data_IF_932170431632
#
_entry.id   IF_932170431632
#
_cell.length_a   1.000
_cell.length_b   1.000
_cell.length_c   1.000
_cell.angle_alpha   90.00
_cell.angle_beta   90.00
_cell.angle_gamma   90.00
#
_symmetry.space_group_name_H-M   'P 1'
#
loop_
_entity.id
_entity.type
_entity.pdbx_description
1 polymer ?
#
# COMPACT_ATOMS: atom_id res chain seq x y z
N UNK A 1 152.09 -28.95 1.09
CA UNK A 1 151.61 -27.41 1.70
C UNK A 1 151.61 -26.65 1.25
N UNK A 2 150.40 -25.69 2.16
CA UNK A 2 149.91 -24.62 2.01
C UNK A 2 149.19 -24.23 0.83
N UNK A 3 147.66 -24.46 0.67
CA UNK A 3 146.77 -23.74 0.14
C UNK A 3 147.24 -21.99 0.10
N UNK A 4 147.72 -21.29 -0.88
CA UNK A 4 147.47 -19.40 -0.48
C UNK A 4 146.22 -18.72 -0.86
N UNK A 5 145.79 -18.17 -0.01
CA UNK A 5 144.53 -17.12 -0.39
C UNK A 5 144.54 -16.40 -1.40
N UNK A 6 143.09 -16.36 -2.45
CA UNK A 6 143.14 -15.08 -3.33
C UNK A 6 141.37 -15.15 -3.47
N UNK A 7 140.92 -14.91 -2.06
CA UNK A 7 139.55 -15.05 -1.82
C UNK A 7 139.28 -13.43 -1.55
N UNK A 8 139.82 -12.46 -1.86
CA UNK A 8 139.59 -10.96 -1.34
C UNK A 8 138.89 -9.84 -1.56
N UNK A 9 138.56 -9.99 -3.04
CA UNK A 9 137.44 -9.05 -3.09
C UNK A 9 136.16 -9.15 -3.76
N UNK A 10 135.98 -10.57 -4.25
CA UNK A 10 134.36 -10.78 -4.73
C UNK A 10 133.84 -11.26 -4.21
N UNK A 11 134.24 -11.88 -2.61
CA UNK A 11 133.63 -12.03 -0.97
C UNK A 11 133.02 -10.99 -0.42
N UNK A 12 133.88 -9.72 -0.54
CA UNK A 12 133.65 -8.62 0.06
C UNK A 12 132.61 -7.63 -0.86
N UNK A 13 132.60 -7.58 -1.83
CA UNK A 13 131.50 -7.08 -2.73
C UNK A 13 130.22 -7.74 -2.85
N UNK A 14 130.36 -9.16 -3.23
CA UNK A 14 128.71 -9.68 -2.73
C UNK A 14 128.42 -9.38 -1.45
N UNK A 15 129.39 -9.44 -0.42
CA UNK A 15 128.96 -9.01 1.22
C UNK A 15 127.67 -7.64 1.30
N UNK A 16 128.74 -6.94 0.70
CA UNK A 16 128.18 -5.48 0.82
C UNK A 16 127.13 -4.82 0.05
N UNK A 17 127.14 -5.89 -1.17
CA UNK A 17 125.21 -5.83 -2.22
C UNK A 17 124.69 -6.41 -1.64
N UNK A 18 124.63 -7.88 -1.18
CA UNK A 18 123.81 -8.68 -0.20
C UNK A 18 123.12 -7.58 1.32
N UNK A 19 123.91 -7.08 2.04
CA UNK A 19 123.59 -5.84 2.97
C UNK A 19 122.92 -4.70 2.30
N UNK A 20 122.82 -4.10 1.37
CA UNK A 20 122.53 -3.03 0.65
C UNK A 20 120.98 -3.77 0.22
N UNK A 21 120.87 -5.19 -0.30
CA UNK A 21 119.66 -5.52 -0.90
C UNK A 21 118.86 -5.72 0.20
N UNK A 22 119.22 -6.53 1.36
CA UNK A 22 118.88 -6.88 2.37
C UNK A 22 118.18 -5.68 3.13
N UNK A 23 118.81 -4.37 3.58
CA UNK A 23 117.92 -3.02 3.99
C UNK A 23 117.54 -2.44 3.03
N UNK A 24 117.31 -2.53 1.58
CA UNK A 24 116.07 -1.97 0.89
C UNK A 24 114.62 -2.88 0.99
N UNK A 25 115.22 -3.85 0.90
CA UNK A 25 114.32 -5.48 0.91
C UNK A 25 113.11 -4.95 2.20
N UNK A 26 113.70 -4.83 3.39
CA UNK A 26 113.44 -4.34 4.70
C UNK A 26 112.64 -2.96 4.76
N UNK A 27 113.10 -2.37 4.10
CA UNK A 27 112.60 -0.80 4.37
C UNK A 27 111.26 -0.86 3.46
N UNK A 28 111.47 -1.42 2.16
CA UNK A 28 110.09 -1.79 1.08
C UNK A 28 109.55 -2.99 1.92
N UNK A 29 109.40 -3.66 2.58
CA UNK A 29 108.77 -4.53 2.93
C UNK A 29 107.81 -3.66 4.46
N UNK A 30 108.44 -3.01 5.19
CA UNK A 30 108.11 -2.25 6.44
C UNK A 30 106.67 -1.36 5.23
N UNK A 31 107.41 -0.28 4.29
CA UNK A 31 106.02 0.15 4.24
C UNK A 31 104.72 0.04 3.11
N UNK A 32 105.36 -1.45 2.49
CA UNK A 32 104.36 -2.20 2.05
C UNK A 32 103.09 -2.93 2.99
N UNK A 33 104.07 -3.63 3.94
CA UNK A 33 103.10 -4.31 5.45
C UNK A 33 102.27 -2.45 6.19
N UNK A 34 102.73 -1.36 6.44
CA UNK A 34 102.01 -0.60 6.93
C UNK A 34 100.66 -0.06 6.03
N UNK A 35 101.29 0.24 4.48
CA UNK A 35 99.87 0.25 3.35
C UNK A 35 99.12 -1.21 3.22
N UNK A 36 99.56 -2.19 3.44
CA UNK A 36 98.56 -3.29 3.69
C UNK A 36 97.84 -3.64 4.95
N UNK A 37 98.45 -3.01 5.89
CA UNK A 37 97.61 -3.03 7.01
C UNK A 37 96.64 -2.28 6.97
N UNK A 38 96.48 -0.76 6.53
CA UNK A 38 95.97 0.05 6.84
C UNK A 38 95.00 -0.06 5.61
N UNK A 39 95.11 -0.85 4.59
CA UNK A 39 94.24 -1.17 3.47
C UNK A 39 93.34 -2.17 3.91
N UNK A 40 93.74 -2.99 4.33
CA UNK A 40 92.74 -4.35 5.49
C UNK A 40 91.77 -3.87 6.36
N UNK A 41 92.07 -2.94 6.65
CA UNK A 41 91.82 -1.67 8.19
C UNK A 41 90.52 -1.11 7.24
N UNK A 42 91.19 -0.49 6.29
CA UNK A 42 89.84 0.48 5.74
C UNK A 42 89.00 -0.70 4.64
N UNK A 43 88.99 -2.20 4.01
CA UNK A 43 88.20 -2.88 3.76
C UNK A 43 87.17 -2.95 4.58
N UNK A 44 87.76 -3.56 5.59
CA UNK A 44 86.91 -4.25 7.09
C UNK A 44 86.11 -2.82 7.86
N UNK A 45 86.21 -1.61 8.08
CA UNK A 45 85.86 -0.49 8.09
C UNK A 45 84.70 -0.06 6.65
N UNK A 46 85.07 -0.39 5.88
CA UNK A 46 83.54 -0.58 4.70
C UNK A 46 83.25 -1.60 4.26
N UNK A 47 83.16 -2.96 4.92
CA UNK A 47 82.78 -4.03 4.98
C UNK A 47 81.06 -3.72 5.95
N UNK A 48 81.85 -3.16 7.59
CA UNK A 48 81.05 -3.27 8.73
C UNK A 48 80.25 -1.90 8.45
N UNK A 49 80.69 -1.10 7.34
CA UNK A 49 79.58 0.17 7.22
C UNK A 49 78.57 -0.20 5.89
N UNK A 50 78.65 -1.19 5.37
CA UNK A 50 78.19 -1.71 4.29
C UNK A 50 76.96 -2.62 4.90
N UNK A 51 77.69 -3.34 5.66
CA UNK A 51 76.47 -4.65 6.35
C UNK A 51 75.65 -3.90 7.31
N UNK A 52 75.53 -2.56 7.81
CA UNK A 52 74.40 -2.02 8.82
C UNK A 52 73.60 -1.31 7.51
N UNK A 53 73.14 -1.40 6.01
CA UNK A 53 72.46 -1.47 5.30
C UNK A 53 72.16 -1.80 4.54
N UNK A 54 73.25 -3.32 4.33
CA UNK A 54 72.51 -4.48 3.59
C UNK A 54 73.23 -6.10 3.94
N UNK A 55 72.99 -6.91 4.24
CA UNK A 55 74.03 -7.58 5.05
C UNK A 55 74.65 -8.37 3.40
N UNK A 56 76.11 -8.89 3.67
CA UNK A 56 76.70 -9.76 2.89
C UNK A 56 75.94 -10.77 1.94
N UNK A 57 74.84 -11.28 2.32
CA UNK A 57 74.17 -12.20 1.89
C UNK A 57 73.00 -11.77 0.95
N UNK A 58 72.43 -10.72 1.46
CA UNK A 58 71.24 -10.08 1.33
C UNK A 58 71.43 -9.12 -0.78
N UNK A 59 72.71 -8.64 -0.26
CA UNK A 59 73.36 -8.06 -1.50
C UNK A 59 73.97 -8.72 -2.79
N UNK A 60 74.52 -10.18 -2.67
CA UNK A 60 74.00 -11.55 -3.34
C UNK A 60 72.73 -12.43 -4.34
N UNK A 61 71.75 -11.27 -3.37
CA UNK A 61 69.77 -11.48 -4.02
C UNK A 61 69.90 -11.29 -5.10
N UNK A 62 69.06 -12.06 -5.87
CA UNK A 62 68.56 -11.94 -7.23
C UNK A 62 67.54 -10.57 -7.29
N UNK A 63 66.89 -10.38 -5.86
CA UNK A 63 65.78 -9.34 -5.36
C UNK A 63 66.59 -8.21 -5.87
N UNK A 64 67.69 -8.09 -4.87
CA UNK A 64 68.48 -6.48 -5.15
C UNK A 64 69.08 -6.34 -6.48
N UNK A 65 69.28 -7.51 -7.24
CA UNK A 65 69.71 -7.67 -8.61
C UNK A 65 68.88 -6.73 -9.49
N UNK A 66 67.62 -7.41 -9.11
CA UNK A 66 66.41 -6.91 -10.06
C UNK A 66 66.49 -5.06 -9.51
N UNK A 67 66.41 -5.01 -8.31
CA UNK A 67 65.68 -2.95 -7.58
C UNK A 67 66.99 -2.52 -7.97
N UNK A 68 68.49 -2.75 -8.02
CA UNK A 68 69.63 -2.16 -8.46
C UNK A 68 69.69 -1.81 -9.92
N UNK A 69 68.98 -3.24 -10.90
CA UNK A 69 68.89 -2.62 -12.13
C UNK A 69 67.50 -1.40 -12.42
N UNK A 70 66.49 -1.73 -11.77
CA UNK A 70 65.24 -0.52 -11.89
C UNK A 70 65.86 1.23 -11.48
N UNK A 71 66.71 0.99 -10.27
CA UNK A 71 67.04 2.11 -9.40
C UNK A 71 67.89 2.56 -10.29
N UNK A 72 69.20 1.91 -11.29
CA UNK A 72 69.95 2.28 -12.35
C UNK A 72 68.96 3.04 -13.58
N UNK A 73 68.12 2.83 -13.66
CA UNK A 73 67.26 3.00 -15.33
C UNK A 73 66.34 4.10 -14.39
N UNK A 74 65.48 4.22 -13.27
CA UNK A 74 65.94 6.05 -12.68
C UNK A 74 66.67 6.71 -12.09
N UNK A 75 68.27 6.25 -12.65
CA UNK A 75 69.20 6.89 -11.86
C UNK A 75 69.14 7.65 -10.09
N UNK A 76 68.29 6.24 -9.26
CA UNK A 76 68.52 6.52 -7.85
C UNK A 76 69.32 5.50 -7.62
N UNK A 77 69.53 5.71 -6.38
CA UNK A 77 70.53 4.64 -5.37
C UNK A 77 69.10 3.86 -5.18
N UNK A 78 70.00 2.52 -4.82
CA UNK A 78 69.23 1.16 -4.56
C UNK A 78 67.79 1.74 -3.07
N UNK A 79 68.89 2.16 -2.07
CA UNK A 79 68.11 2.86 -1.09
C UNK A 79 66.64 3.73 -1.41
N UNK A 80 67.31 4.70 -2.26
CA UNK A 80 66.68 5.65 -2.66
C UNK A 80 64.81 5.17 -3.37
N UNK A 81 65.35 4.76 -4.29
CA UNK A 81 64.43 3.41 -4.90
C UNK A 81 62.66 2.61 -3.34
N UNK A 82 63.72 1.81 -2.85
CA UNK A 82 63.11 1.44 -1.82
C UNK A 82 62.15 2.33 -0.73
N UNK A 83 62.98 3.47 -0.57
CA UNK A 83 62.28 4.84 0.27
C UNK A 83 60.69 4.80 -0.64
N UNK A 84 61.24 5.64 -2.17
CA UNK A 84 60.30 6.64 -2.88
C UNK A 84 59.14 5.38 -3.42
N UNK A 85 59.40 3.69 -3.07
CA UNK A 85 58.45 2.75 -3.64
C UNK A 85 57.53 2.49 -2.11
N UNK A 86 58.00 2.60 -1.18
CA UNK A 86 57.48 2.49 0.20
C UNK A 86 56.66 3.89 0.36
N UNK A 87 57.26 5.04 0.22
CA UNK A 87 56.47 5.74 0.02
C UNK A 87 55.20 6.45 -1.01
N UNK A 88 55.15 5.39 -1.88
CA UNK A 88 54.22 6.04 -2.86
C UNK A 88 52.90 4.45 -2.38
N UNK A 89 53.52 3.52 -2.05
CA UNK A 89 52.44 2.41 -1.48
C UNK A 89 51.97 3.30 -0.23
N UNK A 90 52.47 3.72 1.03
CA UNK A 90 51.74 4.03 1.94
C UNK A 90 51.10 5.30 1.46
N UNK A 91 51.34 6.18 0.54
CA UNK A 91 50.59 7.82 -0.55
C UNK A 91 49.59 7.15 -1.05
N UNK A 92 49.50 6.11 -1.48
CA UNK A 92 48.23 4.89 -2.10
C UNK A 92 47.41 4.50 -0.97
N UNK A 93 48.17 4.05 -0.01
CA UNK A 93 46.92 3.57 0.89
C UNK A 93 46.45 4.12 2.22
N UNK A 94 47.01 5.33 2.26
CA UNK A 94 47.08 5.82 3.19
C UNK A 94 46.55 7.41 3.19
N UNK A 95 47.01 7.92 1.91
CA UNK A 95 47.41 9.91 1.87
C UNK A 95 48.50 10.78 2.23
N UNK A 96 49.59 9.40 3.66
CA UNK A 96 50.20 9.92 4.11
C UNK A 96 52.25 9.14 3.71
N UNK A 97 53.18 9.71 3.90
CA UNK A 97 54.38 9.01 3.56
C UNK A 97 54.64 8.98 4.64
N UNK A 98 54.84 9.53 5.96
CA UNK A 98 55.55 9.20 7.17
C UNK A 98 54.72 8.50 8.00
N UNK A 99 53.45 8.00 7.56
CA UNK A 99 52.58 6.93 8.41
C UNK A 99 54.12 5.81 8.74
N UNK A 100 53.69 5.35 10.07
CA UNK A 100 54.00 3.93 10.45
C UNK A 100 52.91 2.87 10.34
N UNK A 101 54.07 1.49 9.43
CA UNK A 101 52.79 0.45 9.42
C UNK A 101 52.25 0.30 10.18
N UNK A 102 52.55 0.47 11.35
CA UNK A 102 52.00 0.04 12.95
C UNK A 102 50.58 1.06 12.88
N UNK A 103 50.52 2.31 12.58
CA UNK A 103 49.51 3.55 12.73
C UNK A 103 48.50 2.59 11.54
N UNK A 104 49.17 2.17 10.25
CA UNK A 104 47.89 1.77 8.87
C UNK A 104 47.55 0.62 9.59
N UNK A 105 48.56 -0.46 9.84
CA UNK A 105 47.16 -1.60 10.24
C UNK A 105 46.15 -1.25 11.54
N UNK A 106 46.42 -0.63 12.49
CA UNK A 106 45.91 0.12 13.62
C UNK A 106 44.58 0.64 12.98
N UNK A 107 44.55 1.52 12.25
CA UNK A 107 43.50 2.38 11.46
C UNK A 107 42.96 0.96 10.44
N UNK A 108 43.59 0.33 9.30
CA UNK A 108 42.95 -0.74 8.61
C UNK A 108 42.00 -2.01 9.88
N UNK A 109 42.54 -2.13 11.10
CA UNK A 109 41.79 -3.00 11.66
C UNK A 109 40.48 -1.80 12.60
N UNK A 110 40.55 -1.17 13.20
CA UNK A 110 39.67 -0.06 13.37
C UNK A 110 38.86 0.04 12.38
N UNK A 111 38.70 0.05 11.16
CA UNK A 111 37.85 0.25 9.97
C UNK A 111 36.97 -1.13 9.43
N UNK A 112 37.69 -2.53 10.08
CA UNK A 112 37.45 -3.96 9.92
C UNK A 112 37.70 -4.42 9.01
N UNK A 113 38.83 -4.15 9.09
CA UNK A 113 39.86 -4.96 7.69
C UNK A 113 40.69 -6.24 8.26
N UNK A 114 40.06 -7.23 8.20
CA UNK A 114 41.09 -8.60 8.98
C UNK A 114 41.76 -9.26 8.31
N UNK A 115 41.87 -8.57 7.16
CA UNK A 115 43.18 -9.08 6.04
C UNK A 115 43.42 -8.50 5.57
N UNK A 116 43.47 -8.57 4.17
CA UNK A 116 44.17 -7.27 2.83
C UNK A 116 42.91 -6.16 2.63
N UNK A 117 43.33 -5.15 2.32
CA UNK A 117 43.12 -4.10 1.95
C UNK A 117 42.17 -4.39 0.91
N UNK A 118 43.17 -5.11 -0.14
CA UNK A 118 42.65 -5.37 -1.65
C UNK A 118 41.13 -6.36 -1.05
N UNK A 119 41.20 -7.30 -0.71
CA UNK A 119 40.27 -8.12 -0.46
C UNK A 119 38.46 -7.15 0.42
N UNK A 120 39.25 -6.26 1.52
CA UNK A 120 37.83 -5.66 1.76
C UNK A 120 37.60 -4.63 1.34
N UNK A 121 38.33 -4.31 0.32
CA UNK A 121 37.68 -3.09 -0.76
C UNK A 121 36.75 -3.98 -1.83
N UNK A 122 37.20 -5.11 -2.25
CA UNK A 122 36.55 -6.06 -2.75
C UNK A 122 35.33 -6.12 -2.33
N UNK A 123 34.95 -6.68 -1.30
CA UNK A 123 34.16 -7.18 -0.40
C UNK A 123 32.74 -5.72 -0.15
N UNK A 124 33.59 -4.84 0.22
CA UNK A 124 32.73 -3.69 0.17
C UNK A 124 32.71 -3.27 -1.57
N UNK A 125 32.76 -2.95 -2.29
CA UNK A 125 32.37 -3.10 -3.91
C UNK A 125 31.29 -4.08 -4.01
N UNK A 126 31.33 -5.50 -3.87
CA UNK A 126 30.17 -6.36 -3.98
C UNK A 126 29.31 -5.60 -2.92
N UNK A 127 29.22 -5.32 -1.81
CA UNK A 127 28.60 -5.01 -0.63
C UNK A 127 27.59 -3.70 -1.27
N UNK A 128 28.19 -2.38 -1.91
CA UNK A 128 27.45 -1.58 -2.22
C UNK A 128 26.88 -1.90 -3.95
N UNK A 129 27.53 -2.96 -4.53
CA UNK A 129 26.50 -3.15 -5.75
C UNK A 129 25.07 -4.23 -5.15
N UNK A 130 25.81 -4.94 -4.07
CA UNK A 130 24.38 -5.83 -3.91
C UNK A 130 23.35 -5.25 -3.14
N UNK A 131 23.53 -4.07 -2.28
CA UNK A 131 22.80 -2.85 -1.88
C UNK A 131 22.19 -1.98 -3.14
N UNK A 132 22.96 -1.59 -4.00
CA UNK A 132 22.42 -0.84 -4.99
C UNK A 132 21.31 -1.54 -6.29
N UNK A 133 21.34 -3.07 -6.31
CA UNK A 133 20.45 -3.39 -6.69
C UNK A 133 18.95 -4.00 -5.74
N UNK A 134 19.26 -4.01 -4.66
CA UNK A 134 18.41 -3.65 -3.52
C UNK A 134 17.55 -2.41 -3.47
N UNK A 135 18.32 -1.68 -3.69
CA UNK A 135 17.56 -0.14 -3.58
C UNK A 135 16.62 0.03 -5.04
N UNK A 136 17.56 -0.64 -5.90
CA UNK A 136 16.65 -0.58 -7.45
C UNK A 136 15.34 -1.52 -7.62
N UNK A 137 15.25 -2.44 -6.39
CA UNK A 137 14.37 -3.34 -6.65
C UNK A 137 12.65 -2.75 -5.95
N UNK A 138 13.36 -2.16 -4.44
CA UNK A 138 12.56 -1.47 -3.33
C UNK A 138 11.95 -0.24 -4.30
N UNK A 139 12.77 0.16 -5.12
CA UNK A 139 12.15 2.08 -6.12
C UNK A 139 10.98 0.87 -7.51
N UNK A 140 11.48 0.10 -7.72
CA UNK A 140 10.23 -0.46 -8.27
C UNK A 140 8.96 -1.21 -8.07
N UNK A 141 9.39 -1.52 -6.44
CA UNK A 141 8.18 -1.87 -5.71
C UNK A 141 7.23 -0.77 -5.41
N UNK A 142 7.70 -0.03 -4.67
CA UNK A 142 7.18 1.40 -4.16
C UNK A 142 6.43 2.04 -5.88
N UNK A 143 7.10 2.15 -7.04
CA UNK A 143 5.99 2.77 -7.91
C UNK A 143 5.24 1.66 -8.52
N UNK A 144 5.06 0.53 -7.96
CA UNK A 144 4.36 -0.35 -8.32
C UNK A 144 2.97 -0.58 -7.38
N UNK A 145 3.53 -0.77 -6.51
CA UNK A 145 2.38 -0.44 -5.22
C UNK A 145 1.82 1.89 -5.48
N UNK A 146 2.48 2.20 -5.87
CA UNK A 146 2.15 3.54 -6.58
C UNK A 146 1.09 3.57 -7.37
N UNK A 147 1.43 2.85 -8.59
CA UNK A 147 0.27 3.02 -9.38
C UNK A 147 -0.67 2.24 -9.51
N UNK A 148 -0.97 1.11 -8.53
CA UNK A 148 -1.98 0.18 -7.80
C UNK A 148 -2.85 0.53 -6.51
N UNK A 149 -2.02 1.85 -6.34
CA UNK A 149 -2.92 2.61 -5.56
C UNK A 149 -3.93 3.58 -6.30
N UNK A 150 -2.85 3.94 -7.19
CA UNK A 150 -3.79 4.94 -7.92
C UNK A 150 -4.65 4.29 -8.97
N UNK A 151 -4.94 3.64 -9.34
CA UNK A 151 -5.56 2.51 -10.00
C UNK A 151 -6.85 2.25 -8.68
N UNK A 152 -6.60 1.71 -7.66
CA UNK A 152 -7.72 1.55 -6.49
C UNK A 152 -8.48 3.13 -6.23
N UNK A 153 -7.70 3.92 -6.40
CA UNK A 153 -8.51 5.62 -6.15
C UNK A 153 -9.71 5.40 -7.31
N UNK A 154 -8.89 5.20 -8.63
CA UNK A 154 -9.78 5.70 -9.72
C UNK A 154 -11.13 4.48 -9.77
N UNK A 155 -10.70 3.45 -9.45
CA UNK A 155 -12.06 2.44 -9.12
C UNK A 155 -12.74 2.52 -8.17
N UNK A 156 -12.80 3.17 -7.24
CA UNK A 156 -13.46 3.80 -6.28
C UNK A 156 -14.24 5.06 -6.28
N UNK A 157 -13.52 5.80 -7.12
CA UNK A 157 -14.64 6.73 -7.15
C UNK A 157 -15.43 6.49 -8.61
N UNK A 158 -15.24 5.22 -9.44
CA UNK A 158 -15.50 4.95 -10.57
C UNK A 158 -16.97 4.35 -9.62
N UNK A 159 -16.70 3.80 -8.59
CA UNK A 159 -17.74 2.47 -8.29
C UNK A 159 -18.43 3.47 -7.58
N UNK A 160 -17.80 4.61 -6.50
CA UNK A 160 -18.80 6.02 -5.95
C UNK A 160 -20.03 6.40 -6.85
N UNK A 161 -19.66 7.03 -8.11
CA UNK A 161 -20.15 7.39 -8.85
C UNK A 161 -21.26 6.67 -9.40
N UNK A 162 -20.98 5.56 -9.89
CA UNK A 162 -22.18 4.51 -10.34
C UNK A 162 -22.91 3.96 -9.36
N UNK A 163 -22.47 3.82 -7.94
CA UNK A 163 -23.52 3.47 -6.82
C UNK A 163 -24.40 4.83 -6.59
N UNK A 164 -24.10 6.01 -7.06
CA UNK A 164 -24.57 7.26 -6.68
C UNK A 164 -25.60 7.56 -7.52
N UNK A 165 -25.69 7.31 -8.62
CA UNK A 165 -26.09 7.18 -9.74
C UNK A 165 -27.55 6.47 -10.13
N UNK A 166 -27.27 5.03 -8.93
CA UNK A 166 -28.14 3.93 -9.11
C UNK A 166 -29.18 4.47 -7.87
N UNK A 167 -28.46 4.98 -6.69
CA UNK A 167 -29.33 5.61 -5.63
C UNK A 167 -30.21 6.50 -6.07
N UNK A 168 -29.75 7.59 -6.85
CA UNK A 168 -30.66 8.43 -7.72
C UNK A 168 -31.67 8.08 -8.48
N UNK A 169 -31.30 6.99 -9.00
CA UNK A 169 -32.47 6.52 -10.23
C UNK A 169 -33.40 5.74 -9.12
N UNK A 170 -33.19 4.70 -8.10
CA UNK A 170 -33.68 4.07 -7.06
C UNK A 170 -35.11 5.00 -6.31
N UNK A 171 -34.19 6.00 -5.99
CA UNK A 171 -35.09 7.07 -5.12
C UNK A 171 -36.06 7.66 -6.22
N UNK A 172 -35.77 7.68 -7.19
CA UNK A 172 -36.70 8.32 -7.96
C UNK A 172 -38.29 7.43 -8.69
N UNK A 173 -37.50 6.16 -8.57
CA UNK A 173 -38.82 4.90 -8.89
C UNK A 173 -39.59 4.94 -8.05
N UNK A 174 -39.09 4.77 -6.42
CA UNK A 174 -39.76 4.98 -4.98
C UNK A 174 -40.27 6.20 -4.92
N UNK A 175 -39.92 7.38 -5.31
CA UNK A 175 -40.94 8.30 -5.51
C UNK A 175 -41.91 8.26 -5.99
N UNK A 176 -41.92 7.72 -7.56
CA UNK A 176 -42.62 7.45 -8.48
C UNK A 176 -44.29 6.52 -7.78
N UNK A 177 -43.34 5.65 -7.43
CA UNK A 177 -44.60 4.59 -6.72
C UNK A 177 -44.99 5.40 -5.56
N UNK A 178 -44.59 5.88 -4.52
CA UNK A 178 -45.26 6.92 -3.42
C UNK A 178 -46.48 7.21 -4.38
N UNK A 179 -46.09 8.48 -5.54
CA UNK A 179 -47.09 9.39 -5.39
C UNK A 179 -48.54 9.11 -6.53
N UNK A 180 -47.86 7.47 -7.17
CA UNK A 180 -48.96 7.10 -7.44
C UNK A 180 -50.06 6.21 -6.11
N UNK A 181 -49.04 5.90 -5.26
CA UNK A 181 -50.27 5.15 -4.09
C UNK A 181 -50.54 6.50 -3.32
N UNK A 182 -50.39 7.60 -3.26
CA UNK A 182 -51.09 8.60 -2.30
C UNK A 182 -52.12 9.20 -3.73
N UNK A 183 -52.27 9.06 -5.08
CA UNK A 183 -53.29 9.19 -5.83
C UNK A 183 -54.60 8.00 -5.55
N UNK A 184 -53.44 6.97 -6.09
CA UNK A 184 -55.13 5.83 -5.85
C UNK A 184 -55.50 5.75 -4.15
N UNK A 185 -55.35 6.26 -3.31
CA UNK A 185 -55.58 6.55 -2.14
C UNK A 185 -56.69 7.73 -2.03
N UNK A 186 -56.25 8.69 -2.22
CA UNK A 186 -57.53 9.57 -2.80
C UNK A 186 -58.52 8.93 -3.92
N UNK A 187 -58.23 8.75 -5.18
CA UNK A 187 -59.28 7.96 -5.84
C UNK A 187 -60.38 7.01 -5.30
N UNK A 188 -59.58 6.35 -4.24
CA UNK A 188 -60.51 5.35 -3.37
C UNK A 188 -61.40 6.17 -2.20
N UNK A 189 -60.89 7.08 -1.77
CA UNK A 189 -61.60 7.72 -0.98
C UNK A 189 -62.65 8.63 -1.38
N UNK A 190 -62.37 9.23 -2.97
CA UNK A 190 -63.49 10.15 -3.53
C UNK A 190 -64.58 8.85 -4.20
N UNK A 191 -64.15 7.85 -4.50
CA UNK A 191 -65.33 6.80 -4.46
C UNK A 191 -65.74 6.41 -3.71
N UNK A 192 -65.36 6.02 -2.42
CA UNK A 192 -66.23 5.72 -1.06
C UNK A 192 -67.35 6.58 -0.82
N UNK A 193 -66.78 8.01 -1.06
CA UNK A 193 -67.78 9.22 -0.46
C UNK A 193 -69.06 9.40 -1.21
N UNK A 194 -68.36 9.20 -2.77
CA UNK A 194 -69.91 9.47 -3.70
C UNK A 194 -70.33 7.77 -3.67
N UNK A 195 -69.96 6.81 -3.20
CA UNK A 195 -70.89 5.65 -2.40
C UNK A 195 -71.74 6.06 -1.36
N UNK A 196 -71.44 6.25 -0.38
CA UNK A 196 -71.71 6.58 0.66
C UNK A 196 -72.68 7.65 0.68
N UNK A 197 -72.99 8.60 -0.26
CA UNK A 197 -73.59 9.64 -0.81
C UNK A 197 -74.65 9.07 -1.55
N UNK A 198 -74.37 8.30 -2.22
CA UNK A 198 -75.12 7.46 -3.60
C UNK A 198 -76.40 6.68 -2.69
N UNK A 199 -75.34 5.90 -1.46
CA UNK A 199 -76.20 4.94 -0.56
C UNK A 199 -77.49 5.58 0.27
N UNK A 200 -76.88 6.71 0.74
CA UNK A 200 -77.96 7.96 1.72
C UNK A 200 -79.29 8.66 1.28
N UNK A 201 -78.59 8.86 -0.67
CA UNK A 201 -79.41 9.55 -1.58
C UNK A 201 -80.67 8.16 -2.08
N UNK A 202 -80.17 7.14 -2.06
CA UNK A 202 -81.01 6.00 -2.20
C UNK A 202 -81.99 5.56 -1.12
N UNK A 203 -81.71 5.52 0.12
CA UNK A 203 -82.03 5.41 1.20
C UNK A 203 -82.99 6.57 1.79
N UNK A 204 -83.01 7.78 1.79
CA UNK A 204 -83.98 8.93 1.51
C UNK A 204 -84.85 8.75 0.45
N UNK A 205 -84.75 8.59 -0.63
CA UNK A 205 -85.87 7.88 -1.61
C UNK A 205 -86.73 6.95 -1.04
N UNK A 206 -85.91 5.46 -0.95
CA UNK A 206 -86.82 4.71 -0.55
C UNK A 206 -88.14 5.29 0.94
N UNK A 207 -87.53 6.08 1.94
CA UNK A 207 -88.20 5.92 3.14
C UNK A 207 -89.38 6.77 2.67
N UNK A 208 -88.76 7.93 1.86
CA UNK A 208 -89.92 9.11 1.55
C UNK A 208 -90.95 8.12 0.45
N UNK A 209 -90.96 7.18 -0.56
CA UNK A 209 -91.78 6.09 -1.68
C UNK A 209 -92.52 5.67 -0.16
N UNK A 210 -91.88 5.36 0.76
CA UNK A 210 -92.33 4.26 1.29
C UNK A 210 -93.60 5.14 2.39
N UNK A 211 -93.35 6.29 2.68
CA UNK A 211 -94.08 6.89 3.39
C UNK A 211 -95.17 7.83 3.17
N UNK A 212 -95.25 8.02 1.80
CA UNK A 212 -96.32 8.67 0.67
C UNK A 212 -97.07 7.39 0.12
N UNK A 213 -96.55 6.29 -0.10
CA UNK A 213 -97.33 4.70 -0.01
C UNK A 213 -98.10 4.71 1.49
N UNK A 214 -97.79 4.68 2.27
CA UNK A 214 -98.61 5.04 3.63
C UNK A 214 -99.70 5.82 3.84
N UNK A 215 -99.67 6.78 3.67
CA UNK A 215 -100.44 8.06 3.61
C UNK A 215 -100.80 7.95 2.70
N UNK A 216 -100.84 7.47 1.61
CA UNK A 216 -101.84 6.95 0.22
C UNK A 216 -102.70 5.65 0.52
N UNK A 217 -102.18 4.61 1.54
CA UNK A 217 -103.03 3.21 2.25
C UNK A 217 -103.54 4.16 2.78
N UNK A 218 -103.66 5.17 4.43
CA UNK A 218 -104.15 5.24 5.36
C UNK A 218 -105.50 6.30 4.60
N UNK A 219 -104.93 7.22 3.36
CA UNK A 219 -106.15 8.01 3.06
C UNK A 219 -107.36 6.89 2.25
N UNK A 220 -106.50 5.90 1.42
CA UNK A 220 -107.50 4.95 0.60
C UNK A 220 -108.19 4.13 1.57
N UNK A 221 -108.12 3.60 3.09
CA UNK A 221 -108.64 3.33 4.19
C UNK A 221 -109.84 4.04 4.64
N UNK A 222 -109.24 5.59 4.94
CA UNK A 222 -110.40 6.55 5.23
C UNK A 222 -111.19 6.34 4.26
N UNK A 223 -111.10 6.91 2.89
CA UNK A 223 -112.03 6.88 1.83
C UNK A 223 -112.90 5.72 2.09
N UNK A 224 -112.38 4.41 2.18
CA UNK A 224 -113.43 3.06 1.94
C UNK A 224 -114.21 2.56 3.18
N UNK A 225 -113.20 3.46 4.49
CA UNK A 225 -114.29 3.45 5.66
C UNK A 225 -116.07 4.43 5.56
N UNK A 226 -115.52 5.61 4.67
CA UNK A 226 -116.51 6.91 4.49
C UNK A 226 -117.27 6.51 3.41
N UNK A 227 -116.91 5.27 2.54
CA UNK A 227 -117.73 4.83 1.81
C UNK A 227 -118.69 3.64 1.42
N UNK A 228 -118.15 2.89 2.89
CA UNK A 228 -118.93 1.74 3.54
C UNK A 228 -119.95 2.36 4.36
N UNK A 229 -119.87 3.58 5.21
CA UNK A 229 -120.63 3.91 5.74
C UNK A 229 -121.49 4.68 4.96
N UNK A 230 -121.56 5.22 3.92
CA UNK A 230 -122.59 6.15 2.97
C UNK A 230 -123.32 5.13 2.38
N UNK A 231 -123.01 3.35 2.14
CA UNK A 231 -123.53 2.33 1.20
C UNK A 231 -124.66 1.92 2.72
N UNK A 232 -123.91 1.90 4.10
CA UNK A 232 -124.89 1.60 5.34
C UNK A 232 -126.08 2.19 5.52
N UNK A 233 -125.75 3.62 4.77
CA UNK A 233 -126.56 4.56 5.08
C UNK A 233 -127.33 4.73 3.75
N UNK A 234 -127.39 4.27 2.59
CA UNK A 234 -128.36 4.30 1.53
C UNK A 234 -128.98 3.24 1.72
N UNK A 235 -128.40 1.33 2.31
CA UNK A 235 -129.06 0.70 2.45
C UNK A 235 -130.04 0.85 3.86
N UNK A 236 -129.86 1.76 4.14
CA UNK A 236 -130.94 1.77 5.52
C UNK A 236 -132.27 2.81 5.00
N UNK A 237 -131.72 3.67 4.49
CA UNK A 237 -132.46 4.47 3.75
C UNK A 237 -133.28 3.64 2.78
N UNK A 238 -132.69 2.76 1.88
CA UNK A 238 -133.84 2.05 1.05
C UNK A 238 -134.72 0.78 2.21
N UNK A 239 -133.84 0.33 2.85
CA UNK A 239 -134.82 -0.22 3.87
C UNK A 239 -136.06 0.24 5.33
N UNK A 240 -135.85 1.27 5.00
CA UNK A 240 -136.89 2.78 5.54
C UNK A 240 -137.74 3.01 3.77
N UNK A 241 -137.44 3.19 3.07
CA UNK A 241 -138.32 3.10 1.91
C UNK A 241 -139.13 2.39 1.47
N UNK A 242 -138.25 0.96 1.82
CA UNK A 242 -138.62 -0.15 1.17
C UNK A 242 -140.27 -0.56 2.21
N UNK A 243 -141.46 0.15 2.13
CA UNK A 243 -142.87 -0.37 2.81
C UNK A 243 -142.92 -1.80 2.29
N UNK A 244 -142.85 -2.42 4.25
CA UNK A 244 -143.06 -3.50 4.14
C UNK A 244 -144.88 -2.88 4.08
N UNK A 245 -145.96 -4.15 3.12
CA UNK A 245 -147.26 -4.11 2.99
C UNK A 245 -147.44 -4.49 4.62
N UNK A 246 -148.57 -4.11 5.12
CA UNK A 246 -149.35 -4.32 5.93
C UNK A 246 -151.09 -5.05 5.61
N UNK A 247 -151.12 -6.31 5.60
CA UNK A 247 -152.42 -6.71 5.41
C UNK A 247 -154.08 -5.57 5.25
N UNK A 248 -154.68 -5.13 4.53
CA UNK A 248 -155.48 -3.96 4.25
C UNK A 248 -156.72 -4.92 4.70
N UNK A 249 -156.84 -6.13 5.16
CA UNK A 249 -158.28 -6.95 5.22
C UNK A 249 -158.86 -6.41 6.74
N UNK A 250 -159.00 -5.44 7.40
CA UNK A 250 -159.68 -5.43 8.74
C UNK A 250 -159.99 -4.14 8.98
N UNK A 251 -160.65 -3.35 8.09
CA UNK A 251 -161.27 -1.90 7.96
C UNK A 251 -162.66 -2.07 6.98
N UNK A 252 -163.81 -2.03 7.18
CA UNK A 252 -165.00 -1.38 7.18
C UNK A 252 -166.07 -2.11 7.87
N UNK A 253 -167.27 -1.32 8.38
CA UNK A 253 -168.13 -1.94 9.04
C UNK A 253 -169.87 -1.49 8.24
N UNK A 254 -171.03 -1.46 8.01
CA UNK A 254 -172.11 -1.42 7.57
C UNK A 254 -173.42 -2.50 8.00
N UNK A 255 -174.02 -1.36 8.55
CA UNK A 255 -175.52 -1.93 9.16
C UNK A 255 -177.23 -1.64 8.61
N UNK A 256 -177.94 -2.37 7.86
CA UNK A 256 -179.16 -2.35 7.69
C UNK A 256 -179.84 -4.04 7.81
N UNK A 257 -180.78 -3.85 8.07
CA UNK A 257 -182.48 -3.45 8.79
C UNK A 257 -183.37 -3.06 7.69
N UNK A 258 -184.53 -4.16 7.42
CA UNK A 258 -184.83 -4.86 8.42
C UNK A 258 -186.46 -5.81 7.76
N UNK A 259 -187.18 -6.70 9.07
CA UNK A 259 -188.33 -7.28 8.98
C UNK A 259 -188.62 -8.59 7.74
N UNK A 260 -189.44 -9.39 8.31
CA UNK A 260 -190.31 -10.46 7.93
C UNK A 260 -189.81 -11.99 7.54
N UNK A 261 -190.07 -13.10 8.09
CA UNK A 261 -191.73 -13.22 8.62
C UNK A 261 -193.08 -14.28 8.42
N UNK A 262 -192.27 -15.51 8.89
CA UNK A 262 -193.69 -16.33 8.72
C UNK A 262 -193.39 -17.89 8.75
N UNK A 263 -194.33 -18.66 9.64
CA UNK A 263 -194.37 -20.06 10.25
C UNK A 263 -192.90 -20.61 10.65
#
# INVERSE_FOLDING_TARGET
MAIRSNAGTGVIVSLVVFILISVFLLVMTIIFYSGQSKQVEATRTAENTLDKYALKRERNSDQLKTIEAEAKKGRKSVLGYLLEENNALKTFVAGNPEESMENLQRRFTSMGVDSTVFNSMKDMDRRLNDSANELESLRKQAESLQNERDRLITDVESASRSRDTLIAAESKQVEQYRNATEEHLSQIADVREQMEVASDKLQDRYSGTITELEDEVDALRQEKVILKSRVEELEERINKTRIKPHDPDTLVDGMVIDIAGGN
#
